data_IF_037866141876
#
_entry.id   IF_037866141876
#
_cell.length_a   1.000
_cell.length_b   1.000
_cell.length_c   1.000
_cell.angle_alpha   90.00
_cell.angle_beta   90.00
_cell.angle_gamma   90.00
#
_symmetry.space_group_name_H-M   'P 1'
#
loop_
_entity.id
_entity.type
_entity.pdbx_description
1 polymer ?
#
# COMPACT_ATOMS: atom_id res chain seq x y z
N UNK A 1 4.04 16.37 -21.21
CA UNK A 1 2.68 16.59 -20.76
C UNK A 1 1.75 18.12 -20.62
N UNK A 2 0.81 17.94 -20.71
CA UNK A 2 -0.03 19.32 -20.09
C UNK A 2 -0.39 18.93 -18.62
N UNK A 3 -0.31 20.25 -17.64
CA UNK A 3 -0.49 20.03 -16.53
C UNK A 3 -1.85 19.53 -16.38
N UNK A 4 -3.14 19.43 -16.85
CA UNK A 4 -4.40 19.01 -16.95
C UNK A 4 -4.69 17.44 -17.17
N UNK A 5 -3.57 17.39 -18.28
CA UNK A 5 -3.47 15.79 -18.27
C UNK A 5 -3.06 15.29 -17.17
N UNK A 6 -2.03 15.86 -16.58
CA UNK A 6 -1.81 15.21 -15.15
C UNK A 6 -2.55 15.21 -13.93
N UNK A 7 -3.19 16.34 -14.11
CA UNK A 7 -4.13 15.88 -12.80
C UNK A 7 -5.41 14.51 -13.12
N UNK A 8 -5.58 14.71 -14.27
CA UNK A 8 -6.74 13.39 -14.71
C UNK A 8 -6.24 12.58 -14.55
N UNK A 9 -5.02 12.00 -14.97
CA UNK A 9 -4.72 10.69 -14.53
C UNK A 9 -4.28 10.32 -13.07
N UNK A 10 -3.50 11.56 -12.34
CA UNK A 10 -3.86 11.14 -11.08
C UNK A 10 -5.08 10.89 -10.21
N UNK A 11 -5.98 11.83 -10.44
CA UNK A 11 -7.34 11.53 -10.33
C UNK A 11 -7.80 9.94 -10.20
N UNK A 12 -7.92 9.79 -11.50
CA UNK A 12 -8.08 8.36 -11.82
C UNK A 12 -7.63 7.11 -10.92
N UNK A 13 -5.88 7.28 -11.13
CA UNK A 13 -4.89 6.35 -10.14
C UNK A 13 -5.33 6.56 -8.82
N UNK A 14 -5.77 7.60 -8.38
CA UNK A 14 -5.81 7.34 -6.92
C UNK A 14 -7.92 7.46 -6.19
N UNK A 15 -8.82 7.35 -7.77
CA UNK A 15 -9.95 6.44 -7.64
C UNK A 15 -9.88 5.21 -7.59
N UNK A 16 -8.58 4.23 -8.24
CA UNK A 16 -8.51 2.90 -9.01
C UNK A 16 -8.22 2.37 -7.88
N UNK A 17 -7.19 3.08 -7.00
CA UNK A 17 -6.00 2.30 -5.79
C UNK A 17 -6.83 1.56 -5.00
N UNK A 18 -5.99 0.64 -4.72
CA UNK A 18 -6.96 -0.35 -3.92
C UNK A 18 -6.66 0.09 -2.10
N UNK A 19 -7.38 -0.22 -1.50
CA UNK A 19 -7.10 -0.10 -0.45
C UNK A 19 -6.19 -0.71 0.55
N UNK A 20 -5.60 -0.27 1.25
CA UNK A 20 -4.31 -0.69 1.74
C UNK A 20 -4.75 -0.94 3.53
N UNK A 21 -5.76 -2.08 3.99
CA UNK A 21 -6.22 -2.19 5.39
C UNK A 21 -4.96 -2.57 6.15
N UNK A 22 -3.76 -2.70 5.65
CA UNK A 22 -2.55 -3.41 6.84
C UNK A 22 -2.27 -2.41 7.28
N UNK A 23 -2.20 -1.21 6.27
CA UNK A 23 -1.52 0.05 6.89
C UNK A 23 -2.39 0.75 6.44
N UNK A 24 -3.41 1.22 7.78
CA UNK A 24 -4.18 2.37 7.46
C UNK A 24 -3.56 3.67 7.52
N UNK A 25 -2.87 3.90 8.13
CA UNK A 25 -2.56 5.18 8.61
C UNK A 25 -1.22 5.53 7.71
N UNK A 26 -0.63 4.75 6.93
CA UNK A 26 0.25 4.67 6.01
C UNK A 26 -0.18 4.04 4.56
N UNK A 27 -0.79 4.33 4.21
CA UNK A 27 -1.71 4.30 2.52
C UNK A 27 -0.44 4.97 1.26
N UNK A 28 0.04 3.66 0.86
CA UNK A 28 0.47 4.38 -0.73
C UNK A 28 -0.05 5.64 -1.09
N UNK A 29 -1.10 5.27 -1.47
CA UNK A 29 -1.91 6.51 -2.18
C UNK A 29 -1.76 7.76 -0.97
N UNK A 30 -1.29 8.94 -0.33
CA UNK A 30 -0.49 9.53 0.55
C UNK A 30 0.69 9.84 -0.21
N UNK A 31 1.53 8.97 -0.76
CA UNK A 31 2.65 9.24 -1.52
C UNK A 31 2.28 9.60 -3.03
N UNK A 32 1.63 8.82 -3.33
CA UNK A 32 1.10 9.55 -4.47
C UNK A 32 0.51 10.64 -4.90
N UNK A 33 -0.35 10.93 -3.47
CA UNK A 33 -1.21 12.80 -3.33
C UNK A 33 -0.12 13.83 -3.16
N UNK A 34 1.16 13.33 -2.51
CA UNK A 34 2.14 14.36 -2.01
C UNK A 34 3.09 14.90 -3.22
N UNK A 35 3.26 13.86 -3.75
CA UNK A 35 3.48 13.89 -5.53
C UNK A 35 2.80 14.63 -6.36
N UNK A 36 1.35 14.50 -6.48
CA UNK A 36 0.47 15.35 -7.12
C UNK A 36 0.13 16.20 -6.53
N UNK A 37 0.60 17.14 -5.46
CA UNK A 37 0.20 18.12 -4.88
C UNK A 37 0.56 19.46 -5.57
N UNK A 38 1.67 19.48 -6.01
CA UNK A 38 2.44 20.48 -6.62
C UNK A 38 1.66 20.54 -8.21
N UNK A 39 1.09 19.76 -8.81
CA UNK A 39 0.14 19.81 -9.64
C UNK A 39 -1.38 20.42 -9.86
N UNK A 40 -2.00 20.21 -8.33
CA UNK A 40 -3.09 20.89 -8.27
C UNK A 40 -4.27 19.75 -8.02
N UNK A 41 -3.53 18.36 -7.97
CA UNK A 41 -4.74 17.60 -7.33
C UNK A 41 -5.27 17.42 -5.55
N UNK A 42 -6.06 17.31 -5.20
CA UNK A 42 -7.19 17.43 -4.32
C UNK A 42 -6.33 16.26 -3.51
N UNK A 43 -6.15 15.91 -2.16
CA UNK A 43 -5.99 14.74 -1.50
C UNK A 43 -7.46 13.98 -1.14
N UNK A 44 -7.40 13.00 -1.35
CA UNK A 44 -8.04 11.78 -0.81
C UNK A 44 -8.34 11.65 0.27
N UNK A 45 -7.67 11.35 0.99
CA UNK A 45 -6.85 11.03 2.05
C UNK A 45 -7.41 11.79 3.59
N UNK A 46 -8.10 11.33 4.92
CA UNK A 46 -8.32 12.28 5.63
C UNK A 46 -6.43 13.22 6.35
N UNK A 47 -6.72 14.46 7.01
CA UNK A 47 -6.12 14.93 7.20
C UNK A 47 -5.25 13.70 8.75
N UNK A 48 -4.01 13.69 8.43
CA UNK A 48 -3.21 12.88 9.48
C UNK A 48 -3.49 13.77 11.27
N UNK A 49 -3.69 13.87 12.19
CA UNK A 49 -3.94 14.14 13.59
C UNK A 49 -1.96 14.45 13.90
N UNK A 50 -1.28 15.56 14.47
CA UNK A 50 -0.27 15.70 14.46
C UNK A 50 0.31 14.62 15.30
N UNK A 51 -0.06 13.60 16.10
CA UNK A 51 0.27 12.85 16.86
C UNK A 51 1.45 11.89 16.16
N UNK A 52 0.78 11.23 14.90
CA UNK A 52 1.83 10.68 13.97
C UNK A 52 3.04 11.18 13.33
N UNK A 53 2.99 12.41 13.33
CA UNK A 53 4.40 12.65 12.93
C UNK A 53 5.86 12.41 13.79
N UNK A 54 5.79 12.30 14.75
CA UNK A 54 6.88 11.56 15.65
C UNK A 54 7.14 10.24 15.51
N UNK A 55 6.51 9.44 15.27
CA UNK A 55 6.82 8.10 14.67
C UNK A 55 7.62 7.92 13.45
N UNK A 56 7.17 8.56 12.34
CA UNK A 56 7.64 8.72 11.12
C UNK A 56 8.79 9.33 10.93
N UNK A 57 9.07 10.06 11.73
CA UNK A 57 10.64 10.65 11.70
C UNK A 57 11.85 9.68 11.97
N UNK A 58 11.63 8.08 12.67
CA UNK A 58 12.84 7.50 12.87
C UNK A 58 12.89 6.89 11.71
N UNK A 59 12.51 6.30 10.52
CA UNK A 59 12.30 5.68 9.35
C UNK A 59 12.89 6.57 8.26
N UNK A 60 14.36 6.59 8.39
CA UNK A 60 14.99 6.91 7.37
C UNK A 60 15.09 8.05 6.65
N UNK A 61 15.97 8.96 6.54
CA UNK A 61 16.58 10.93 5.95
C UNK A 61 15.64 10.95 4.59
N UNK A 62 14.61 10.89 4.49
CA UNK A 62 13.75 11.40 2.48
C UNK A 62 14.90 11.50 1.83
N UNK A 63 15.64 10.79 1.25
CA UNK A 63 16.09 10.80 0.01
C UNK A 63 15.32 12.33 -0.87
N UNK A 64 16.04 13.52 -1.26
CA UNK A 64 16.02 14.54 -1.80
C UNK A 64 15.03 14.03 -3.28
N UNK A 65 13.84 14.48 -3.00
CA UNK A 65 12.46 14.28 -3.98
C UNK A 65 13.12 15.13 -4.92
N UNK A 66 13.97 14.50 -6.09
CA UNK A 66 13.93 15.44 -7.47
C UNK A 66 12.94 16.21 -7.94
N UNK A 67 13.09 17.44 -8.17
CA UNK A 67 12.08 18.34 -8.48
C UNK A 67 11.68 17.91 -9.67
N UNK A 68 10.58 17.22 -9.82
CA UNK A 68 9.68 16.48 -11.12
C UNK A 68 9.10 17.77 -11.93
N UNK A 69 10.00 17.48 -12.91
CA UNK A 69 9.25 18.20 -14.73
C UNK A 69 7.99 17.53 -14.75
N UNK A 70 7.19 18.17 -15.67
CA UNK A 70 5.95 17.63 -16.26
C UNK A 70 5.98 16.76 -16.92
N UNK A 71 7.45 16.98 -17.92
CA UNK A 71 8.03 15.63 -19.00
C UNK A 71 8.31 14.25 -17.92
N UNK A 72 8.81 14.49 -17.03
CA UNK A 72 8.95 13.34 -16.35
C UNK A 72 7.81 12.76 -15.40
N UNK A 73 6.88 13.21 -15.02
CA UNK A 73 5.67 12.58 -14.89
C UNK A 73 4.94 11.50 -15.49
N UNK A 74 5.34 11.97 -17.17
CA UNK A 74 4.74 10.91 -18.04
C UNK A 74 5.12 9.08 -17.59
N UNK A 75 6.34 9.21 -17.39
CA UNK A 75 7.08 7.23 -17.23
C UNK A 75 6.49 6.96 -15.70
N UNK A 76 6.51 7.83 -15.00
CA UNK A 76 6.16 7.47 -13.69
C UNK A 76 4.39 7.08 -13.54
N UNK A 77 3.42 8.15 -14.16
CA UNK A 77 2.25 7.82 -14.40
C UNK A 77 1.54 6.65 -14.94
N UNK A 78 2.61 6.34 -16.13
CA UNK A 78 2.84 4.90 -16.71
C UNK A 78 3.02 4.06 -15.92
N UNK A 79 4.25 4.38 -14.92
CA UNK A 79 4.47 2.73 -13.95
C UNK A 79 3.24 2.42 -12.93
N UNK A 80 2.87 3.85 -12.66
CA UNK A 80 1.82 3.59 -11.64
C UNK A 80 0.59 2.70 -11.88
N UNK A 81 0.14 3.03 -13.49
CA UNK A 81 -0.97 2.24 -14.18
C UNK A 81 -0.52 0.68 -14.46
N UNK A 82 1.09 0.45 -14.55
CA UNK A 82 1.10 -0.77 -15.02
C UNK A 82 1.65 -1.20 -13.48
N UNK A 83 1.29 -0.85 -12.57
CA UNK A 83 1.55 -1.73 -11.64
C UNK A 83 -0.38 -1.89 -11.14
N UNK A 84 -1.05 -0.66 -11.28
CA UNK A 84 -2.26 -1.11 -10.95
C UNK A 84 -3.08 -1.88 -11.77
N UNK A 85 -2.80 -2.06 -12.86
CA UNK A 85 -3.44 -3.45 -13.81
C UNK A 85 -2.91 -4.72 -14.03
N UNK A 86 -1.44 -4.66 -12.56
CA UNK A 86 -1.31 -5.64 -12.30
C UNK A 86 -0.48 -6.39 -13.78
N UNK A 87 0.31 -5.16 -14.47
CA UNK A 87 0.69 -5.70 -15.67
C UNK A 87 1.71 -6.85 -15.64
N UNK A 88 2.82 -7.00 -14.84
CA UNK A 88 4.10 -7.45 -14.51
C UNK A 88 3.57 -9.04 -14.12
N UNK A 89 3.22 -9.02 -13.18
CA UNK A 89 2.15 -10.10 -12.87
C UNK A 89 1.21 -11.28 -13.63
N UNK A 90 0.70 -10.27 -14.65
CA UNK A 90 0.24 -11.19 -15.90
C UNK A 90 0.90 -11.49 -16.67
N UNK A 91 2.38 -10.32 -17.51
CA UNK A 91 3.31 -10.65 -18.21
C UNK A 91 4.36 -12.29 -17.89
N UNK A 92 4.22 -12.35 -16.70
CA UNK A 92 5.57 -13.18 -16.01
C UNK A 92 4.41 -13.98 -15.16
N UNK A 93 3.79 -15.16 -15.28
CA UNK A 93 2.86 -16.17 -14.60
C UNK A 93 3.90 -17.10 -14.17
N UNK A 94 4.04 -16.63 -12.38
CA UNK A 94 4.63 -17.81 -11.57
C UNK A 94 4.09 -18.91 -10.68
N UNK A 95 5.19 -19.98 -10.88
CA UNK A 95 4.48 -21.40 -11.20
C UNK A 95 3.94 -21.48 -9.68
N UNK A 96 2.62 -22.55 -9.55
CA UNK A 96 1.97 -22.38 -8.40
C UNK A 96 3.13 -23.24 -7.53
N UNK A 97 4.52 -23.81 -7.57
CA UNK A 97 4.61 -24.45 -7.27
C UNK A 97 6.19 -23.55 -6.03
N UNK A 98 5.92 -22.14 -6.62
CA UNK A 98 6.39 -21.18 -5.72
C UNK A 98 5.67 -20.84 -4.33
N UNK A 99 4.19 -20.85 -5.11
CA UNK A 99 3.48 -20.43 -3.98
C UNK A 99 2.82 -21.91 -2.82
N UNK A 100 3.45 -22.93 -3.41
CA UNK A 100 2.87 -24.14 -2.43
C UNK A 100 4.19 -24.69 -2.10
N UNK A 101 4.95 -24.66 -1.20
CA UNK A 101 6.14 -24.97 -0.73
C UNK A 101 5.44 -26.28 -0.29
N UNK A 102 6.84 -27.35 -0.97
CA UNK A 102 6.46 -28.96 -0.43
C UNK A 102 6.22 -28.94 1.03
N UNK A 103 7.14 -28.61 1.56
CA UNK A 103 7.08 -29.05 3.30
C UNK A 103 5.57 -28.56 3.90
N UNK A 104 4.81 -27.34 3.56
CA UNK A 104 3.59 -27.23 3.51
C UNK A 104 3.01 -26.47 2.32
N UNK A 105 1.97 -27.09 1.46
CA UNK A 105 1.53 -26.45 0.45
C UNK A 105 0.44 -25.55 0.94
N UNK A 106 -0.06 -25.78 1.83
CA UNK A 106 -1.47 -24.59 2.43
C UNK A 106 -0.46 -23.27 3.41
N UNK A 107 0.67 -23.11 3.43
CA UNK A 107 1.28 -22.14 4.44
C UNK A 107 0.64 -20.50 3.73
N UNK A 108 0.71 -20.28 2.59
CA UNK A 108 0.19 -18.66 2.27
C UNK A 108 -1.12 -18.86 2.18
N UNK A 109 -1.71 -20.00 1.77
CA UNK A 109 -3.05 -19.90 1.97
C UNK A 109 -3.83 -19.26 3.03
N UNK A 110 -3.25 -20.10 3.88
CA UNK A 110 -3.71 -19.66 5.48
C UNK A 110 -2.92 -18.18 6.10
N UNK A 111 -1.56 -17.80 5.30
CA UNK A 111 -1.29 -16.65 5.65
C UNK A 111 -2.18 -15.61 5.34
N UNK A 112 -3.01 -15.69 3.88
CA UNK A 112 -3.52 -14.79 3.29
C UNK A 112 -5.29 -14.86 4.04
N UNK A 113 -5.47 -15.89 4.13
CA UNK A 113 -6.63 -15.63 5.36
C UNK A 113 -6.22 -14.80 6.74
N UNK A 114 -5.25 -15.19 7.50
CA UNK A 114 -5.38 -14.56 8.52
C UNK A 114 -4.66 -13.11 8.28
N UNK A 115 -4.16 -12.72 7.45
CA UNK A 115 -3.88 -11.43 6.69
C UNK A 115 -5.62 -10.22 6.60
N UNK A 116 -6.47 -11.17 5.81
CA UNK A 116 -7.85 -10.49 5.36
C UNK A 116 -8.73 -10.24 6.71
N UNK A 117 -8.32 -11.78 7.92
CA UNK A 117 -9.15 -11.72 8.88
C UNK A 117 -8.41 -10.54 10.11
N UNK A 118 -7.10 -9.97 9.78
CA UNK A 118 -6.71 -8.89 11.17
C UNK A 118 -6.91 -7.84 10.96
N UNK A 119 -7.27 -6.91 9.75
CA UNK A 119 -8.43 -5.61 10.03
C UNK A 119 -9.41 -6.11 10.03
N UNK A 120 -9.99 -6.70 10.58
CA UNK A 120 -11.59 -7.20 11.05
C UNK A 120 -11.38 -7.55 12.65
N UNK A 121 -10.24 -8.52 12.91
CA UNK A 121 -9.80 -8.63 14.44
C UNK A 121 -9.67 -7.00 14.92
N UNK A 122 -10.70 -7.32 16.21
CA UNK A 122 -10.25 -6.24 17.25
C UNK A 122 -9.19 -6.20 17.44
N UNK A 123 -8.25 -5.25 17.96
CA UNK A 123 -6.95 -5.20 18.70
C UNK A 123 -7.52 -5.72 20.02
N UNK A 124 -8.88 -6.05 20.78
CA UNK A 124 -8.70 -6.67 21.73
C UNK A 124 -8.96 -8.07 21.70
N UNK A 125 -9.14 -8.78 20.31
CA UNK A 125 -9.45 -9.67 20.06
C UNK A 125 -7.94 -10.37 19.75
N UNK A 126 -7.09 -9.61 19.23
CA UNK A 126 -5.82 -10.25 19.08
C UNK A 126 -4.77 -10.31 19.84
N UNK A 127 -4.91 -9.38 21.49
CA UNK A 127 -4.39 -9.65 22.44
C UNK A 127 -5.37 -10.65 23.04
N UNK A 128 -6.55 -10.79 22.82
CA UNK A 128 -7.13 -12.19 24.27
C UNK A 128 -6.88 -13.74 23.51
N UNK A 129 -6.54 -13.67 21.64
CA UNK A 129 -6.12 -14.65 20.89
C UNK A 129 -4.41 -15.16 22.02
N UNK A 130 -4.06 -13.89 21.69
CA UNK A 130 -2.11 -14.15 22.56
C UNK A 130 -2.73 -14.74 23.76
N UNK A 131 -3.29 -14.17 24.35
CA UNK A 131 -3.26 -14.53 26.13
C UNK A 131 -3.99 -15.99 26.30
N UNK A 132 -4.89 -16.55 25.50
CA UNK A 132 -5.20 -17.77 25.25
C UNK A 132 -4.44 -18.62 24.64
N UNK A 133 -3.42 -18.79 23.94
CA UNK A 133 -2.50 -19.25 23.41
C UNK A 133 -1.43 -19.27 24.80
N UNK A 134 -1.10 -18.37 25.48
CA UNK A 134 -0.60 -18.16 26.61
C UNK A 134 -0.94 -19.45 28.09
N UNK A 135 -2.18 -19.42 27.64
CA UNK A 135 -3.12 -20.10 28.69
C UNK A 135 -3.31 -21.50 28.21
N UNK A 136 -2.89 -21.76 27.24
CA UNK A 136 -3.13 -22.79 26.56
C UNK A 136 -1.79 -24.13 27.04
N UNK A 137 -1.16 -23.72 27.56
CA UNK A 137 0.36 -24.38 28.49
C UNK A 137 0.16 -24.71 30.22
N UNK A 138 -0.95 -25.61 29.98
CA UNK A 138 -0.63 -27.15 31.29
C UNK A 138 -1.84 -27.88 30.59
#
# INVERSE_FOLDING_TARGET
MSQPAIVKHYTRILALWPKDLLRPNLPFTRTIERRATPYGVKPVSPPIDEAEKKTAAAAAKPAPIAKSTPQAELPQINALFSLLENRYSKKYPVSPGVFKPTSNPEHYERLMEEIERAPKKSWFQAKMDEWKMKIRWQ
#
